data_IF_160578049678
#
_entry.id   IF_160578049678
#
_cell.length_a   1.000
_cell.length_b   1.000
_cell.length_c   1.000
_cell.angle_alpha   90.00
_cell.angle_beta   90.00
_cell.angle_gamma   90.00
#
_symmetry.space_group_name_H-M   'P 1'
#
loop_
_entity.id
_entity.type
_entity.pdbx_description
1 polymer ?
2 non-polymer ?
3 non-polymer ?
4 water ?
#
# COMPACT_ATOMS: atom_id res chain seq x y z
N UNK A 5 -8.72 18.97 18.58
CA UNK A 5 -9.50 18.20 17.53
C UNK A 5 -10.13 16.93 18.14
N UNK A 6 -11.43 16.73 17.88
CA UNK A 6 -12.24 15.57 18.30
C UNK A 6 -12.84 14.90 17.05
N UNK A 7 -12.85 13.58 17.01
CA UNK A 7 -13.29 12.79 15.81
C UNK A 7 -14.31 11.75 16.22
N UNK A 8 -15.37 11.57 15.42
CA UNK A 8 -16.26 10.37 15.52
C UNK A 8 -15.32 9.15 15.56
N UNK A 9 -15.62 8.20 16.42
CA UNK A 9 -14.80 6.98 16.58
C UNK A 9 -15.72 5.76 16.49
N UNK A 10 -15.29 4.76 15.72
CA UNK A 10 -16.03 3.51 15.53
C UNK A 10 -15.29 2.57 14.59
N UNK A 11 -15.61 1.30 14.69
CA UNK A 11 -14.98 0.20 13.93
C UNK A 11 -16.07 -0.79 13.64
N UNK A 12 -16.20 -1.29 12.41
CA UNK A 12 -17.28 -2.24 12.04
C UNK A 12 -16.78 -3.14 10.90
N UNK A 13 -16.85 -4.45 11.07
CA UNK A 13 -16.53 -5.43 10.02
C UNK A 13 -17.71 -6.41 9.97
N UNK A 14 -18.53 -6.36 8.95
CA UNK A 14 -19.76 -7.18 8.85
C UNK A 14 -19.90 -7.73 7.43
N UNK A 15 -20.63 -8.83 7.31
CA UNK A 15 -21.17 -9.31 6.01
C UNK A 15 -22.68 -9.27 6.11
N UNK A 16 -23.30 -8.52 5.22
CA UNK A 16 -24.74 -8.18 5.18
C UNK A 16 -25.37 -8.94 4.00
N UNK A 17 -26.47 -9.67 4.19
CA UNK A 17 -27.33 -10.17 3.08
C UNK A 17 -28.17 -9.00 2.51
N UNK A 18 -28.24 -7.88 3.25
CA UNK A 18 -28.99 -6.66 2.86
C UNK A 18 -28.07 -5.68 2.13
N UNK A 19 -28.62 -4.86 1.20
CA UNK A 19 -27.78 -3.93 0.44
C UNK A 19 -26.99 -2.92 1.29
N UNK A 20 -25.84 -2.45 0.77
CA UNK A 20 -24.99 -1.39 1.38
C UNK A 20 -25.78 -0.10 1.59
N UNK A 21 -26.78 0.18 0.75
CA UNK A 21 -27.53 1.47 0.78
C UNK A 21 -28.64 1.39 1.85
N UNK A 22 -28.60 0.40 2.76
CA UNK A 22 -29.28 0.44 4.09
C UNK A 22 -28.29 0.29 5.25
N UNK A 23 -26.98 0.33 5.01
CA UNK A 23 -25.96 0.37 6.08
C UNK A 23 -26.04 1.73 6.78
N UNK A 24 -26.04 1.73 8.10
CA UNK A 24 -26.03 2.97 8.90
C UNK A 24 -24.62 3.05 9.51
N UNK A 25 -23.85 4.04 9.07
CA UNK A 25 -22.46 4.28 9.54
C UNK A 25 -22.55 5.16 10.79
N UNK A 26 -23.45 4.77 11.70
CA UNK A 26 -23.63 5.42 13.02
C UNK A 26 -22.34 5.19 13.81
N UNK A 27 -21.94 6.22 14.53
CA UNK A 27 -20.89 6.19 15.57
C UNK A 27 -21.45 6.98 16.76
N UNK A 28 -21.52 6.35 17.92
CA UNK A 28 -21.92 6.99 19.20
C UNK A 28 -20.70 7.75 19.73
N UNK A 29 -19.55 7.07 19.73
CA UNK A 29 -18.32 7.49 20.46
C UNK A 29 -17.59 8.62 19.73
N UNK A 30 -16.83 9.41 20.50
CA UNK A 30 -15.90 10.46 20.03
C UNK A 30 -14.55 10.20 20.69
N UNK A 31 -13.46 10.74 20.15
CA UNK A 31 -12.13 10.61 20.80
C UNK A 31 -11.32 11.87 20.48
N UNK A 32 -10.37 12.17 21.37
CA UNK A 32 -9.51 13.38 21.31
C UNK A 32 -8.21 12.99 20.60
N UNK A 33 -7.86 13.79 19.58
CA UNK A 33 -6.64 13.64 18.76
C UNK A 33 -5.50 14.43 19.40
N UNK A 34 -4.29 13.86 19.40
CA UNK A 34 -3.00 14.59 19.49
C UNK A 34 -3.05 15.79 18.55
N UNK A 35 -2.30 16.86 18.84
CA UNK A 35 -2.33 18.09 18.01
C UNK A 35 -1.72 17.77 16.64
N UNK A 36 -2.23 18.42 15.59
CA UNK A 36 -1.80 18.22 14.20
C UNK A 36 -2.38 16.96 13.57
N UNK A 37 -3.27 16.25 14.27
CA UNK A 37 -3.96 15.05 13.74
C UNK A 37 -5.04 15.47 12.75
N UNK A 38 -5.60 14.48 12.05
CA UNK A 38 -6.80 14.63 11.19
C UNK A 38 -7.90 13.69 11.70
N UNK A 39 -9.15 13.94 11.34
CA UNK A 39 -10.22 12.91 11.42
C UNK A 39 -10.19 12.10 10.12
N UNK A 40 -10.38 10.79 10.23
CA UNK A 40 -10.62 9.92 9.05
C UNK A 40 -11.90 9.12 9.26
N UNK A 41 -12.61 8.92 8.15
CA UNK A 41 -13.65 7.88 7.99
C UNK A 41 -13.32 7.15 6.68
N UNK A 42 -13.15 5.84 6.76
CA UNK A 42 -12.75 4.98 5.64
C UNK A 42 -13.62 3.72 5.66
N UNK A 43 -14.10 3.32 4.49
CA UNK A 43 -14.98 2.14 4.35
C UNK A 43 -14.62 1.43 3.05
N UNK A 44 -14.62 0.10 3.09
CA UNK A 44 -14.32 -0.78 1.95
C UNK A 44 -15.52 -1.70 1.86
N UNK A 45 -16.12 -1.75 0.67
CA UNK A 45 -17.40 -2.44 0.42
C UNK A 45 -17.15 -3.46 -0.69
N UNK A 46 -17.47 -4.71 -0.43
CA UNK A 46 -17.15 -5.84 -1.33
C UNK A 46 -18.41 -6.65 -1.47
N UNK A 47 -18.95 -6.73 -2.67
CA UNK A 47 -20.23 -7.41 -2.94
C UNK A 47 -19.92 -8.57 -3.88
N UNK A 48 -20.33 -9.74 -3.44
CA UNK A 48 -20.26 -11.03 -4.18
C UNK A 48 -21.67 -11.62 -4.11
N UNK A 49 -22.30 -11.81 -5.25
CA UNK A 49 -23.71 -12.25 -5.28
C UNK A 49 -24.59 -11.28 -4.51
N UNK A 50 -25.29 -11.74 -3.48
CA UNK A 50 -26.26 -10.93 -2.71
C UNK A 50 -25.64 -10.50 -1.39
N UNK A 51 -24.38 -10.84 -1.12
CA UNK A 51 -23.76 -10.50 0.17
C UNK A 51 -22.75 -9.37 -0.03
N UNK A 52 -22.66 -8.53 0.98
CA UNK A 52 -21.78 -7.34 0.99
C UNK A 52 -20.97 -7.35 2.29
N UNK A 53 -19.66 -7.43 2.15
CA UNK A 53 -18.72 -7.25 3.26
C UNK A 53 -18.42 -5.75 3.37
N UNK A 54 -18.51 -5.21 4.58
CA UNK A 54 -18.32 -3.76 4.86
C UNK A 54 -17.29 -3.67 5.97
N UNK A 55 -16.11 -3.11 5.67
CA UNK A 55 -15.02 -2.85 6.64
C UNK A 55 -14.93 -1.34 6.82
N UNK A 56 -15.27 -0.83 8.00
CA UNK A 56 -15.46 0.62 8.25
C UNK A 56 -14.73 1.03 9.52
N UNK A 57 -14.05 2.18 9.45
CA UNK A 57 -13.20 2.72 10.53
C UNK A 57 -13.39 4.23 10.56
N UNK A 58 -13.58 4.76 11.77
CA UNK A 58 -13.58 6.21 12.06
C UNK A 58 -12.69 6.49 13.27
N UNK A 59 -11.89 7.54 13.20
CA UNK A 59 -11.12 8.02 14.36
C UNK A 59 -10.09 9.06 13.96
N UNK A 60 -9.25 9.44 14.92
CA UNK A 60 -8.08 10.32 14.69
C UNK A 60 -7.04 9.53 13.87
N UNK A 61 -6.28 10.21 13.04
CA UNK A 61 -5.00 9.72 12.49
C UNK A 61 -3.97 10.83 12.64
N UNK A 62 -2.74 10.47 13.09
CA UNK A 62 -1.75 11.48 13.47
C UNK A 62 -1.29 12.35 12.29
N UNK A 63 -1.25 11.82 11.07
CA UNK A 63 -0.77 12.61 9.90
C UNK A 63 -1.55 12.18 8.65
N UNK A 64 -1.65 13.12 7.71
CA UNK A 64 -2.28 12.90 6.40
C UNK A 64 -2.58 14.22 5.72
N UNK A 65 -2.94 14.14 4.44
CA UNK A 65 -3.46 15.28 3.66
C UNK A 65 -4.98 15.26 3.79
N UNK A 66 -5.58 16.41 4.04
CA UNK A 66 -7.05 16.60 3.88
C UNK A 66 -7.41 16.19 2.46
N UNK A 67 -8.35 15.26 2.29
CA UNK A 67 -8.80 14.78 0.96
C UNK A 67 -10.00 13.83 1.12
N UNK A 68 -10.90 13.85 0.15
CA UNK A 68 -11.94 12.80 -0.01
C UNK A 68 -11.57 11.97 -1.23
N UNK A 69 -11.47 10.66 -1.05
CA UNK A 69 -11.00 9.72 -2.10
C UNK A 69 -12.03 8.60 -2.24
N UNK A 70 -12.67 8.52 -3.39
CA UNK A 70 -13.59 7.39 -3.77
C UNK A 70 -12.91 6.59 -4.87
N UNK A 71 -12.80 5.28 -4.62
CA UNK A 71 -12.14 4.38 -5.58
C UNK A 71 -13.14 3.29 -5.92
N UNK A 72 -13.41 3.14 -7.22
CA UNK A 72 -14.21 2.02 -7.72
C UNK A 72 -13.23 0.93 -8.14
N UNK A 73 -12.83 0.09 -7.18
CA UNK A 73 -11.73 -0.90 -7.37
C UNK A 73 -12.16 -1.94 -8.43
N UNK A 74 -13.38 -2.43 -8.33
CA UNK A 74 -13.99 -3.35 -9.33
C UNK A 74 -15.40 -2.87 -9.59
N UNK A 75 -15.72 -2.72 -10.87
CA UNK A 75 -17.06 -2.28 -11.35
C UNK A 75 -17.81 -3.48 -11.90
N UNK A 76 -19.14 -3.42 -12.06
CA UNK A 76 -19.88 -4.49 -12.75
C UNK A 76 -19.36 -4.66 -14.17
N UNK A 77 -19.51 -5.85 -14.79
CA UNK A 77 -20.29 -6.95 -14.21
C UNK A 77 -19.56 -7.81 -13.17
N UNK A 78 -20.34 -8.33 -12.22
CA UNK A 78 -19.87 -9.32 -11.25
C UNK A 78 -19.36 -8.65 -9.97
N UNK A 79 -18.21 -9.09 -9.47
CA UNK A 79 -17.66 -8.61 -8.17
C UNK A 79 -17.53 -7.09 -8.21
N UNK A 80 -18.00 -6.43 -7.17
CA UNK A 80 -17.99 -4.94 -7.06
C UNK A 80 -17.26 -4.59 -5.77
N UNK A 81 -16.26 -3.72 -5.87
CA UNK A 81 -15.46 -3.25 -4.71
C UNK A 81 -15.31 -1.73 -4.84
N UNK A 82 -15.80 -1.03 -3.82
CA UNK A 82 -15.72 0.44 -3.72
C UNK A 82 -15.11 0.81 -2.38
N UNK A 83 -14.31 1.87 -2.35
CA UNK A 83 -13.86 2.45 -1.08
C UNK A 83 -14.12 3.96 -1.09
N UNK A 84 -14.41 4.44 0.12
CA UNK A 84 -14.53 5.86 0.42
C UNK A 84 -13.63 6.16 1.62
N UNK A 85 -12.82 7.21 1.49
CA UNK A 85 -11.95 7.71 2.58
C UNK A 85 -12.06 9.23 2.63
N UNK A 86 -12.34 9.76 3.80
CA UNK A 86 -12.42 11.22 4.04
C UNK A 86 -11.48 11.54 5.22
N UNK A 87 -10.43 12.29 4.93
CA UNK A 87 -9.44 12.83 5.89
C UNK A 87 -9.75 14.32 5.98
N UNK A 88 -10.25 14.78 7.15
CA UNK A 88 -10.83 16.13 7.34
C UNK A 88 -10.33 16.72 8.67
N UNK A 89 -10.27 18.04 8.77
CA UNK A 89 -9.46 18.73 9.82
C UNK A 89 -10.34 19.56 10.77
N UNK A 90 -11.67 19.47 10.70
CA UNK A 90 -12.58 20.14 11.67
C UNK A 90 -13.17 19.07 12.60
N UNK A 91 -13.19 19.30 13.91
CA UNK A 91 -13.80 18.38 14.91
C UNK A 91 -15.13 17.83 14.41
N UNK A 92 -15.36 16.52 14.56
CA UNK A 92 -16.64 15.82 14.22
C UNK A 92 -16.88 15.81 12.69
N UNK A 93 -15.88 16.16 11.87
CA UNK A 93 -16.06 16.29 10.39
C UNK A 93 -16.29 14.90 9.76
N UNK A 94 -15.82 13.82 10.41
CA UNK A 94 -15.94 12.42 9.91
C UNK A 94 -17.32 11.88 10.28
N UNK A 95 -18.37 12.46 9.69
CA UNK A 95 -19.79 12.28 10.12
C UNK A 95 -20.64 11.57 9.04
N UNK A 96 -20.03 10.91 8.06
CA UNK A 96 -20.81 10.16 7.03
C UNK A 96 -21.69 9.11 7.71
N UNK A 97 -22.95 8.96 7.27
CA UNK A 97 -23.94 8.00 7.83
C UNK A 97 -24.48 7.05 6.74
N UNK A 98 -24.48 7.45 5.46
CA UNK A 98 -25.13 6.71 4.35
C UNK A 98 -24.12 6.38 3.24
N UNK A 99 -24.32 5.24 2.58
CA UNK A 99 -23.58 4.77 1.39
C UNK A 99 -24.50 4.76 0.16
N UNK A 100 -25.61 5.50 0.21
CA UNK A 100 -26.68 5.50 -0.83
C UNK A 100 -26.15 5.99 -2.19
N UNK A 101 -25.08 6.77 -2.19
CA UNK A 101 -24.47 7.31 -3.46
C UNK A 101 -23.89 6.16 -4.29
N UNK A 102 -23.51 5.02 -3.68
CA UNK A 102 -22.79 3.90 -4.35
C UNK A 102 -23.80 2.91 -4.97
N UNK A 103 -24.45 3.35 -6.04
CA UNK A 103 -25.60 2.62 -6.65
C UNK A 103 -25.07 1.38 -7.40
N UNK A 104 -23.76 1.24 -7.55
CA UNK A 104 -23.15 -0.02 -8.05
C UNK A 104 -23.58 -1.19 -7.14
N UNK A 105 -23.95 -0.92 -5.87
CA UNK A 105 -24.39 -1.97 -4.88
C UNK A 105 -25.91 -2.19 -4.86
N UNK A 106 -26.65 -1.61 -5.83
CA UNK A 106 -28.13 -1.73 -5.96
C UNK A 106 -28.46 -2.34 -7.32
N UNK A 107 -28.90 -3.60 -7.36
CA UNK A 107 -29.19 -4.35 -8.64
C UNK A 107 -30.12 -5.51 -8.31
N UNK A 114 -25.63 -16.65 -26.45
CA UNK A 114 -24.64 -15.91 -25.63
C UNK A 114 -24.04 -16.79 -24.51
N UNK A 115 -23.10 -16.24 -23.73
CA UNK A 115 -22.20 -17.01 -22.83
C UNK A 115 -22.58 -16.75 -21.37
N UNK A 116 -22.95 -17.80 -20.65
CA UNK A 116 -23.13 -17.78 -19.18
C UNK A 116 -22.01 -18.59 -18.50
N UNK A 117 -21.28 -17.90 -17.62
CA UNK A 117 -20.34 -18.47 -16.66
C UNK A 117 -21.11 -18.80 -15.39
N UNK A 118 -20.76 -19.92 -14.77
CA UNK A 118 -21.17 -20.30 -13.40
C UNK A 118 -19.89 -20.36 -12.57
N UNK A 119 -19.80 -19.53 -11.54
CA UNK A 119 -18.59 -19.32 -10.71
C UNK A 119 -18.94 -19.51 -9.26
N UNK A 120 -18.03 -20.17 -8.51
CA UNK A 120 -18.13 -20.21 -7.05
C UNK A 120 -18.25 -18.76 -6.53
N UNK A 121 -19.24 -18.52 -5.67
CA UNK A 121 -19.58 -17.16 -5.18
C UNK A 121 -19.64 -17.19 -3.67
N UNK A 122 -18.89 -16.29 -3.03
CA UNK A 122 -18.97 -16.07 -1.58
C UNK A 122 -18.18 -14.80 -1.25
N UNK A 123 -18.48 -14.24 -0.11
CA UNK A 123 -17.57 -13.31 0.60
C UNK A 123 -17.76 -13.56 2.10
N UNK A 124 -16.66 -13.56 2.85
CA UNK A 124 -16.62 -13.93 4.27
C UNK A 124 -15.49 -13.18 4.94
N UNK A 125 -15.72 -12.80 6.19
CA UNK A 125 -14.64 -12.48 7.15
C UNK A 125 -13.98 -13.81 7.51
N UNK A 126 -12.68 -13.90 7.33
CA UNK A 126 -11.93 -15.16 7.46
C UNK A 126 -12.05 -15.97 6.18
N UNK A 127 -12.53 -17.20 6.27
CA UNK A 127 -12.69 -18.10 5.10
C UNK A 127 -14.18 -18.32 4.90
N UNK A 128 -14.61 -18.52 3.65
CA UNK A 128 -16.02 -18.81 3.29
C UNK A 128 -16.35 -20.19 3.80
N UNK A 129 -17.51 -20.37 4.46
CA UNK A 129 -18.04 -21.69 4.84
C UNK A 129 -18.25 -22.49 3.55
N UNK A 130 -18.83 -21.86 2.53
CA UNK A 130 -19.23 -22.50 1.25
C UNK A 130 -19.28 -21.47 0.12
N UNK A 131 -19.12 -21.93 -1.13
CA UNK A 131 -19.11 -21.06 -2.32
C UNK A 131 -19.77 -21.81 -3.48
N UNK A 132 -21.10 -21.95 -3.49
CA UNK A 132 -21.80 -22.61 -4.60
C UNK A 132 -21.52 -21.92 -5.94
N UNK A 133 -21.46 -22.66 -7.04
CA UNK A 133 -21.27 -22.09 -8.39
C UNK A 133 -22.62 -21.57 -8.89
N UNK A 134 -22.69 -20.27 -9.17
CA UNK A 134 -23.96 -19.56 -9.44
C UNK A 134 -23.85 -18.97 -10.83
N UNK A 135 -24.99 -18.72 -11.51
CA UNK A 135 -24.97 -18.10 -12.81
C UNK A 135 -24.46 -16.66 -12.69
N UNK A 136 -23.52 -16.28 -13.53
CA UNK A 136 -22.83 -14.96 -13.44
C UNK A 136 -23.58 -13.95 -14.30
N UNK A 137 -23.58 -12.67 -13.89
CA UNK A 137 -24.14 -11.61 -14.74
C UNK A 137 -23.52 -11.59 -16.14
N UNK A 138 -24.33 -11.26 -17.13
CA UNK A 138 -23.88 -11.14 -18.53
C UNK A 138 -22.69 -10.17 -18.57
N UNK A 139 -21.71 -10.44 -19.43
CA UNK A 139 -20.44 -9.70 -19.53
C UNK A 139 -19.33 -10.35 -18.68
N UNK A 140 -19.68 -11.19 -17.69
CA UNK A 140 -18.65 -12.00 -16.98
C UNK A 140 -17.90 -12.87 -17.99
N UNK A 141 -16.57 -12.94 -17.87
CA UNK A 141 -15.72 -13.79 -18.74
C UNK A 141 -14.94 -14.82 -17.91
N UNK A 142 -14.87 -14.70 -16.58
CA UNK A 142 -14.08 -15.67 -15.78
C UNK A 142 -14.48 -15.67 -14.31
N UNK A 143 -13.98 -16.64 -13.58
CA UNK A 143 -14.24 -16.78 -12.14
C UNK A 143 -13.02 -16.21 -11.41
N UNK A 144 -13.27 -15.48 -10.33
CA UNK A 144 -12.23 -14.96 -9.42
C UNK A 144 -12.32 -15.70 -8.08
N UNK A 145 -11.17 -16.06 -7.54
CA UNK A 145 -10.99 -16.49 -6.14
C UNK A 145 -9.81 -15.71 -5.58
N UNK A 146 -9.97 -15.09 -4.42
CA UNK A 146 -8.90 -14.32 -3.78
C UNK A 146 -9.13 -14.19 -2.31
N UNK A 147 -8.14 -13.62 -1.62
CA UNK A 147 -8.24 -13.27 -0.19
C UNK A 147 -7.59 -11.92 -0.02
N UNK A 148 -8.20 -11.07 0.79
CA UNK A 148 -7.69 -9.74 1.12
C UNK A 148 -7.21 -9.79 2.56
N UNK A 149 -5.95 -9.48 2.81
CA UNK A 149 -5.40 -9.35 4.19
C UNK A 149 -5.34 -7.86 4.48
N UNK A 150 -6.09 -7.43 5.48
CA UNK A 150 -6.31 -5.98 5.73
C UNK A 150 -5.76 -5.63 7.10
N UNK A 151 -4.90 -4.64 7.17
CA UNK A 151 -4.34 -4.11 8.45
C UNK A 151 -4.40 -2.59 8.38
N UNK A 152 -4.62 -1.94 9.52
CA UNK A 152 -4.54 -0.49 9.66
C UNK A 152 -5.91 0.06 10.01
N UNK A 153 -5.94 1.25 10.63
CA UNK A 153 -7.14 1.92 11.13
C UNK A 153 -7.93 1.10 12.13
N UNK A 154 -7.29 0.16 12.83
CA UNK A 154 -7.96 -0.74 13.79
C UNK A 154 -8.63 -1.92 13.11
N UNK A 155 -8.50 -2.02 11.78
CA UNK A 155 -9.05 -3.17 10.99
C UNK A 155 -7.95 -4.22 10.90
N UNK A 156 -8.22 -5.40 11.39
CA UNK A 156 -7.34 -6.58 11.23
C UNK A 156 -8.25 -7.72 10.82
N UNK A 157 -8.28 -8.05 9.52
CA UNK A 157 -9.11 -9.16 9.02
C UNK A 157 -8.58 -9.72 7.71
N UNK A 158 -8.95 -10.95 7.46
CA UNK A 158 -8.82 -11.61 6.15
C UNK A 158 -10.23 -11.57 5.57
N UNK A 159 -10.36 -11.33 4.28
CA UNK A 159 -11.68 -11.46 3.60
C UNK A 159 -11.48 -12.42 2.43
N UNK A 160 -12.26 -13.49 2.39
CA UNK A 160 -12.28 -14.38 1.23
C UNK A 160 -13.37 -13.90 0.26
N UNK A 161 -13.03 -13.90 -1.03
CA UNK A 161 -13.90 -13.39 -2.11
C UNK A 161 -13.83 -14.36 -3.28
N UNK A 162 -14.97 -14.91 -3.69
CA UNK A 162 -15.11 -15.66 -4.95
C UNK A 162 -16.33 -15.13 -5.71
N UNK A 163 -16.17 -14.90 -6.99
CA UNK A 163 -17.31 -14.62 -7.85
C UNK A 163 -16.92 -14.46 -9.30
N UNK A 164 -17.74 -13.69 -9.97
CA UNK A 164 -17.80 -13.48 -11.42
C UNK A 164 -17.05 -12.18 -11.74
N UNK A 165 -16.31 -12.13 -12.84
CA UNK A 165 -15.69 -10.87 -13.28
C UNK A 165 -15.33 -10.92 -14.77
N UNK A 166 -15.05 -9.76 -15.35
CA UNK A 166 -14.35 -9.57 -16.65
C UNK A 166 -12.94 -9.03 -16.41
N UNK A 167 -12.54 -8.76 -15.16
CA UNK A 167 -11.19 -8.19 -14.86
C UNK A 167 -10.17 -9.26 -15.21
N UNK A 168 -8.95 -8.83 -15.52
CA UNK A 168 -7.78 -9.69 -15.84
C UNK A 168 -6.91 -9.83 -14.58
N UNK A 169 -6.65 -11.09 -14.21
CA UNK A 169 -5.73 -11.49 -13.14
C UNK A 169 -6.29 -11.22 -11.74
N UNK A 170 -5.39 -11.13 -10.79
CA UNK A 170 -5.71 -10.99 -9.36
C UNK A 170 -5.78 -9.50 -9.00
N UNK A 171 -6.80 -8.79 -9.50
CA UNK A 171 -6.83 -7.30 -9.49
C UNK A 171 -8.20 -6.81 -9.01
N UNK A 172 -8.82 -7.53 -8.09
CA UNK A 172 -10.03 -7.02 -7.40
C UNK A 172 -9.80 -5.60 -6.87
N UNK A 173 -8.61 -5.30 -6.31
CA UNK A 173 -8.33 -3.97 -5.72
C UNK A 173 -7.75 -3.02 -6.78
N UNK A 174 -7.54 -3.47 -8.03
CA UNK A 174 -6.89 -2.71 -9.12
C UNK A 174 -5.52 -2.17 -8.64
N UNK A 175 -4.81 -2.90 -7.77
CA UNK A 175 -3.49 -2.51 -7.25
C UNK A 175 -3.54 -1.26 -6.37
N UNK A 176 -4.73 -0.83 -5.99
CA UNK A 176 -4.87 0.33 -5.05
C UNK A 176 -5.01 -0.25 -3.65
N UNK A 177 -3.88 -0.47 -2.97
CA UNK A 177 -3.77 -1.30 -1.75
C UNK A 177 -3.81 -0.41 -0.49
N UNK A 178 -3.59 0.90 -0.62
CA UNK A 178 -3.76 1.88 0.48
C UNK A 178 -5.19 2.45 0.43
N UNK A 179 -5.97 2.24 1.48
CA UNK A 179 -7.38 2.65 1.49
C UNK A 179 -7.56 3.36 2.84
N UNK A 180 -7.53 4.68 2.79
CA UNK A 180 -7.24 5.52 3.97
C UNK A 180 -6.10 4.89 4.77
N UNK A 181 -6.32 4.57 6.06
CA UNK A 181 -5.25 4.00 6.88
C UNK A 181 -5.09 2.48 6.72
N UNK A 182 -5.97 1.82 5.95
CA UNK A 182 -5.88 0.37 5.74
C UNK A 182 -4.86 0.09 4.64
N UNK A 183 -4.20 -1.05 4.78
CA UNK A 183 -3.35 -1.66 3.73
C UNK A 183 -4.00 -3.00 3.39
N UNK A 184 -4.29 -3.21 2.11
CA UNK A 184 -5.07 -4.39 1.65
C UNK A 184 -4.13 -5.22 0.76
N UNK A 185 -3.76 -6.40 1.21
CA UNK A 185 -2.90 -7.32 0.42
C UNK A 185 -3.83 -8.31 -0.26
N UNK A 186 -3.80 -8.35 -1.59
CA UNK A 186 -4.68 -9.21 -2.41
C UNK A 186 -3.81 -10.33 -2.94
N UNK A 187 -4.23 -11.57 -2.75
CA UNK A 187 -3.55 -12.75 -3.32
C UNK A 187 -4.62 -13.73 -3.81
N UNK A 188 -4.34 -14.40 -4.92
CA UNK A 188 -5.20 -15.44 -5.54
C UNK A 188 -4.49 -16.80 -5.58
N UNK A 189 -5.22 -17.92 -5.62
CA UNK A 189 -4.70 -19.29 -5.65
C UNK A 189 -3.48 -19.53 -6.49
N UNK A 190 -3.51 -19.27 -7.80
CA UNK A 190 -2.27 -19.45 -8.59
C UNK A 190 -1.92 -18.19 -9.37
N UNK B 5 2.24 5.69 -25.64
CA UNK B 5 3.31 5.97 -24.64
C UNK B 5 4.33 4.83 -24.51
N UNK B 6 5.61 5.19 -24.46
CA UNK B 6 6.75 4.28 -24.21
C UNK B 6 7.49 4.74 -22.94
N UNK B 7 7.91 3.78 -22.12
CA UNK B 7 8.64 4.05 -20.86
C UNK B 7 9.92 3.21 -20.81
N UNK B 8 11.01 3.81 -20.34
CA UNK B 8 12.23 3.04 -19.93
C UNK B 8 11.73 1.93 -18.99
N UNK B 9 12.21 0.71 -19.17
CA UNK B 9 11.76 -0.44 -18.35
C UNK B 9 12.99 -1.14 -17.76
N UNK B 10 12.91 -1.43 -16.46
CA UNK B 10 14.03 -2.02 -15.70
C UNK B 10 13.67 -2.25 -14.25
N UNK B 11 14.33 -3.24 -13.66
CA UNK B 11 14.09 -3.69 -12.28
C UNK B 11 15.44 -4.06 -11.72
N UNK B 12 15.81 -3.56 -10.54
CA UNK B 12 17.15 -3.82 -9.95
C UNK B 12 17.04 -3.87 -8.41
N UNK B 13 17.48 -4.96 -7.81
CA UNK B 13 17.49 -5.10 -6.34
C UNK B 13 18.89 -5.60 -5.97
N UNK B 14 19.74 -4.72 -5.42
CA UNK B 14 21.15 -5.03 -5.14
C UNK B 14 21.51 -4.49 -3.77
N UNK B 15 22.52 -5.11 -3.15
CA UNK B 15 23.24 -4.52 -1.99
C UNK B 15 24.67 -4.30 -2.44
N UNK B 16 25.12 -3.04 -2.37
CA UNK B 16 26.37 -2.51 -2.92
C UNK B 16 27.31 -2.18 -1.75
N UNK B 17 28.55 -2.68 -1.78
CA UNK B 17 29.55 -2.40 -0.73
C UNK B 17 30.25 -1.07 -1.01
N UNK B 18 30.06 -0.46 -2.19
CA UNK B 18 30.52 0.93 -2.52
C UNK B 18 29.32 1.85 -2.69
N UNK B 19 29.49 3.19 -2.55
CA UNK B 19 28.35 4.11 -2.46
C UNK B 19 27.39 4.10 -3.68
N UNK B 20 26.14 4.53 -3.48
CA UNK B 20 25.15 4.82 -4.55
C UNK B 20 25.41 6.20 -5.17
N UNK B 21 26.56 6.83 -4.92
CA UNK B 21 27.10 7.92 -5.77
C UNK B 21 27.72 7.34 -7.04
N UNK B 22 27.83 6.00 -7.15
CA UNK B 22 28.32 5.29 -8.36
C UNK B 22 27.30 4.24 -8.83
N UNK B 23 26.06 4.24 -8.33
CA UNK B 23 24.97 3.41 -8.91
C UNK B 23 24.61 3.98 -10.29
N UNK B 24 24.52 3.13 -11.30
CA UNK B 24 24.12 3.56 -12.65
C UNK B 24 22.74 2.99 -12.91
N UNK B 25 21.75 3.88 -13.01
CA UNK B 25 20.32 3.52 -13.19
C UNK B 25 20.01 3.34 -14.67
N UNK B 26 21.02 3.05 -15.50
CA UNK B 26 20.83 2.82 -16.96
C UNK B 26 19.97 1.58 -17.11
N UNK B 27 19.16 1.57 -18.16
CA UNK B 27 18.06 0.60 -18.40
C UNK B 27 18.16 0.13 -19.86
N UNK B 28 18.02 -1.19 -20.08
CA UNK B 28 18.32 -1.87 -21.36
C UNK B 28 17.11 -1.77 -22.30
N UNK B 29 15.91 -1.58 -21.75
CA UNK B 29 14.64 -2.05 -22.34
C UNK B 29 13.62 -0.90 -22.37
N UNK B 30 12.61 -1.07 -23.23
CA UNK B 30 11.49 -0.11 -23.44
C UNK B 30 10.21 -0.93 -23.39
N UNK B 31 9.21 -0.44 -22.66
CA UNK B 31 7.87 -1.04 -22.52
C UNK B 31 6.89 -0.14 -23.30
N UNK B 32 5.95 -0.73 -24.04
CA UNK B 32 4.84 0.03 -24.66
C UNK B 32 3.66 -0.10 -23.71
N UNK B 33 3.12 1.04 -23.27
CA UNK B 33 2.11 1.12 -22.19
C UNK B 33 0.71 0.84 -22.76
N UNK B 34 -0.15 0.22 -21.95
CA UNK B 34 -1.63 0.27 -22.12
C UNK B 34 -2.03 1.73 -22.27
N UNK B 35 -3.19 1.98 -22.90
CA UNK B 35 -3.78 3.33 -23.08
C UNK B 35 -3.99 3.95 -21.69
N UNK B 36 -3.72 5.25 -21.55
CA UNK B 36 -3.96 6.02 -20.32
C UNK B 36 -2.88 5.82 -19.26
N UNK B 37 -1.83 5.03 -19.52
CA UNK B 37 -0.72 4.78 -18.57
C UNK B 37 0.19 6.00 -18.46
N UNK B 38 1.04 5.99 -17.44
CA UNK B 38 2.11 6.99 -17.15
C UNK B 38 3.46 6.23 -17.15
N UNK B 39 4.58 6.93 -17.26
CA UNK B 39 5.90 6.36 -16.89
C UNK B 39 6.20 6.61 -15.39
N UNK B 40 6.91 5.69 -14.75
CA UNK B 40 7.47 5.90 -13.39
C UNK B 40 8.91 5.42 -13.36
N UNK B 41 9.73 6.14 -12.61
CA UNK B 41 11.01 5.66 -12.08
C UNK B 41 11.00 5.91 -10.56
N UNK B 42 11.25 4.85 -9.80
CA UNK B 42 11.19 4.87 -8.32
C UNK B 42 12.38 4.08 -7.78
N UNK B 43 13.03 4.65 -6.77
CA UNK B 43 14.19 3.99 -6.13
C UNK B 43 14.11 4.22 -4.63
N UNK B 44 14.40 3.17 -3.88
CA UNK B 44 14.45 3.17 -2.40
C UNK B 44 15.86 2.71 -2.04
N UNK B 45 16.53 3.54 -1.26
CA UNK B 45 17.96 3.41 -0.88
C UNK B 45 18.02 3.28 0.64
N UNK B 46 18.69 2.22 1.11
CA UNK B 46 18.84 1.90 2.54
C UNK B 46 20.33 1.67 2.80
N UNK B 47 20.92 2.52 3.59
CA UNK B 47 22.37 2.44 3.91
C UNK B 47 22.49 2.08 5.39
N UNK B 48 23.19 0.97 5.63
CA UNK B 48 23.55 0.45 6.96
C UNK B 48 25.06 0.22 6.94
N UNK B 49 25.81 0.98 7.73
CA UNK B 49 27.27 0.90 7.72
C UNK B 49 27.79 1.24 6.33
N UNK B 50 28.51 0.31 5.71
CA UNK B 50 29.18 0.52 4.40
C UNK B 50 28.35 -0.07 3.27
N UNK B 51 27.19 -0.68 3.57
CA UNK B 51 26.37 -1.31 2.51
C UNK B 51 25.14 -0.45 2.23
N UNK B 52 24.79 -0.40 0.96
CA UNK B 52 23.58 0.28 0.45
C UNK B 52 22.74 -0.72 -0.33
N UNK B 53 21.54 -0.97 0.16
CA UNK B 53 20.52 -1.70 -0.61
C UNK B 53 19.79 -0.69 -1.50
N UNK B 54 19.62 -1.05 -2.76
CA UNK B 54 18.97 -0.20 -3.79
C UNK B 54 17.90 -1.06 -4.44
N UNK B 55 16.64 -0.62 -4.28
CA UNK B 55 15.47 -1.24 -4.94
C UNK B 55 14.95 -0.23 -5.95
N UNK B 56 15.08 -0.56 -7.24
CA UNK B 56 14.86 0.40 -8.34
C UNK B 56 13.96 -0.23 -9.38
N UNK B 57 12.98 0.55 -9.84
CA UNK B 57 11.92 0.10 -10.74
C UNK B 57 11.63 1.23 -11.74
N UNK B 58 11.56 0.86 -13.03
CA UNK B 58 11.15 1.74 -14.13
C UNK B 58 10.16 0.99 -15.00
N UNK B 59 9.12 1.67 -15.43
CA UNK B 59 8.11 1.04 -16.29
C UNK B 59 6.88 1.88 -16.43
N UNK B 60 5.94 1.38 -17.21
CA UNK B 60 4.57 1.89 -17.34
C UNK B 60 3.87 1.60 -16.00
N UNK B 61 3.01 2.51 -15.57
CA UNK B 61 2.03 2.27 -14.49
C UNK B 61 0.68 2.74 -14.99
N UNK B 62 -0.40 1.99 -14.69
CA UNK B 62 -1.72 2.26 -15.27
C UNK B 62 -2.26 3.66 -14.95
N UNK B 63 -1.96 4.19 -13.76
CA UNK B 63 -2.54 5.47 -13.30
C UNK B 63 -1.62 6.13 -12.27
N UNK B 64 -1.84 7.42 -12.05
CA UNK B 64 -1.07 8.26 -11.13
C UNK B 64 -1.08 9.71 -11.59
N UNK B 65 -0.71 10.61 -10.68
CA UNK B 65 -0.53 12.05 -10.95
C UNK B 65 0.93 12.28 -11.32
N UNK B 66 1.18 13.03 -12.39
CA UNK B 66 2.51 13.56 -12.72
C UNK B 66 3.05 14.27 -11.48
N UNK B 67 4.23 13.86 -10.98
CA UNK B 67 4.83 14.42 -9.76
C UNK B 67 6.21 13.81 -9.55
N UNK B 68 7.10 14.57 -8.93
CA UNK B 68 8.33 14.03 -8.32
C UNK B 68 8.14 14.09 -6.80
N UNK B 69 8.49 12.99 -6.13
CA UNK B 69 8.42 12.86 -4.67
C UNK B 69 9.78 12.37 -4.17
N UNK B 70 10.45 13.18 -3.36
CA UNK B 70 11.79 12.87 -2.78
C UNK B 70 11.61 12.81 -1.28
N UNK B 71 11.88 11.66 -0.66
CA UNK B 71 11.59 11.44 0.77
C UNK B 71 12.89 11.05 1.47
N UNK B 72 13.30 11.84 2.45
CA UNK B 72 14.27 11.41 3.47
C UNK B 72 13.53 10.69 4.61
N UNK B 73 13.41 9.37 4.51
CA UNK B 73 12.65 8.58 5.50
C UNK B 73 13.42 8.56 6.83
N UNK B 74 14.72 8.35 6.77
CA UNK B 74 15.63 8.40 7.95
C UNK B 74 16.90 9.12 7.52
N UNK B 75 17.29 10.12 8.29
CA UNK B 75 18.49 10.95 8.10
C UNK B 75 19.53 10.53 9.14
N UNK B 76 20.80 10.98 9.02
CA UNK B 76 21.81 10.76 10.05
C UNK B 76 21.36 11.33 11.38
N UNK B 77 21.91 10.84 12.52
CA UNK B 77 22.99 9.84 12.48
C UNK B 77 22.53 8.37 12.30
N UNK B 78 23.35 7.57 11.64
CA UNK B 78 23.16 6.12 11.53
C UNK B 78 22.35 5.74 10.29
N UNK B 79 21.38 4.84 10.45
CA UNK B 79 20.62 4.26 9.31
C UNK B 79 20.01 5.39 8.47
N UNK B 80 20.20 5.31 7.16
CA UNK B 80 19.70 6.31 6.18
C UNK B 80 18.76 5.60 5.21
N UNK B 81 17.59 6.18 5.01
CA UNK B 81 16.61 5.67 4.02
C UNK B 81 16.07 6.86 3.24
N UNK B 82 16.26 6.83 1.93
CA UNK B 82 15.85 7.86 0.96
C UNK B 82 15.07 7.19 -0.15
N UNK B 83 14.02 7.84 -0.66
CA UNK B 83 13.30 7.39 -1.87
C UNK B 83 13.12 8.58 -2.84
N UNK B 84 13.18 8.25 -4.11
CA UNK B 84 12.87 9.17 -5.22
C UNK B 84 11.85 8.48 -6.10
N UNK B 85 10.77 9.19 -6.45
CA UNK B 85 9.77 8.69 -7.41
C UNK B 85 9.41 9.82 -8.37
N UNK B 86 9.47 9.52 -9.67
CA UNK B 86 9.08 10.43 -10.76
C UNK B 86 8.02 9.72 -11.60
N UNK B 87 6.81 10.25 -11.59
CA UNK B 87 5.64 9.82 -12.38
C UNK B 87 5.46 10.86 -13.45
N UNK B 88 5.70 10.52 -14.72
CA UNK B 88 5.81 11.51 -15.83
C UNK B 88 5.06 10.98 -17.06
N UNK B 89 4.53 11.87 -17.91
CA UNK B 89 3.51 11.47 -18.92
C UNK B 89 3.99 11.65 -20.36
N UNK B 90 5.28 11.91 -20.58
CA UNK B 90 5.89 11.93 -21.94
C UNK B 90 6.70 10.64 -22.15
N UNK B 91 6.54 9.99 -23.31
CA UNK B 91 7.37 8.84 -23.73
C UNK B 91 8.84 9.05 -23.34
N UNK B 92 9.46 8.01 -22.74
CA UNK B 92 10.89 7.99 -22.33
C UNK B 92 11.23 9.03 -21.26
N UNK B 93 10.24 9.64 -20.59
CA UNK B 93 10.51 10.70 -19.57
C UNK B 93 11.24 10.12 -18.34
N UNK B 94 11.07 8.82 -18.05
CA UNK B 94 11.63 8.15 -16.83
C UNK B 94 13.08 7.74 -17.12
N UNK B 95 13.96 8.73 -17.31
CA UNK B 95 15.30 8.55 -17.94
C UNK B 95 16.45 8.84 -16.95
N UNK B 96 16.19 8.92 -15.63
CA UNK B 96 17.26 9.21 -14.64
C UNK B 96 18.36 8.13 -14.74
N UNK B 97 19.64 8.52 -14.65
CA UNK B 97 20.81 7.60 -14.66
C UNK B 97 21.66 7.73 -13.38
N UNK B 98 21.67 8.90 -12.72
CA UNK B 98 22.49 9.19 -11.51
C UNK B 98 21.56 9.55 -10.34
N UNK B 99 22.00 9.31 -9.10
CA UNK B 99 21.20 9.53 -7.87
C UNK B 99 21.77 10.71 -7.05
N UNK B 100 22.79 11.40 -7.56
CA UNK B 100 23.58 12.41 -6.81
C UNK B 100 22.71 13.60 -6.36
N UNK B 101 21.61 13.85 -7.06
CA UNK B 101 20.68 14.98 -6.80
C UNK B 101 19.99 14.76 -5.45
N UNK B 102 19.83 13.51 -4.99
CA UNK B 102 19.15 13.17 -3.71
C UNK B 102 19.91 12.06 -2.98
N UNK B 103 21.20 11.86 -3.28
CA UNK B 103 22.01 10.83 -2.59
C UNK B 103 23.50 11.20 -2.56
N UNK B 104 24.04 11.32 -1.33
CA UNK B 104 25.48 11.41 -0.98
C UNK B 104 25.81 10.25 -0.01
N UNK B 115 29.65 8.19 25.95
CA UNK B 115 29.27 6.76 25.77
C UNK B 115 29.12 6.44 24.28
N UNK B 116 29.91 5.46 23.81
CA UNK B 116 29.86 4.90 22.45
C UNK B 116 28.99 3.62 22.43
N UNK B 117 28.02 3.60 21.53
CA UNK B 117 27.13 2.47 21.21
C UNK B 117 27.80 1.66 20.11
N UNK B 118 27.76 0.34 20.21
CA UNK B 118 28.16 -0.62 19.15
C UNK B 118 26.91 -1.47 18.84
N UNK B 119 26.49 -1.50 17.59
CA UNK B 119 25.22 -2.14 17.15
C UNK B 119 25.52 -3.11 16.04
N UNK B 120 24.87 -4.29 16.06
CA UNK B 120 24.77 -5.13 14.88
C UNK B 120 24.29 -4.30 13.67
N UNK B 121 25.04 -4.37 12.57
CA UNK B 121 24.79 -3.56 11.37
C UNK B 121 24.75 -4.48 10.16
N UNK B 122 23.70 -4.37 9.35
CA UNK B 122 23.54 -5.12 8.11
C UNK B 122 22.37 -4.53 7.35
N UNK B 123 22.38 -4.74 6.05
CA UNK B 123 21.15 -4.69 5.23
C UNK B 123 21.26 -5.78 4.19
N UNK B 124 20.19 -6.52 4.00
CA UNK B 124 20.15 -7.70 3.13
C UNK B 124 18.79 -7.83 2.50
N UNK B 125 18.78 -8.24 1.24
CA UNK B 125 17.59 -8.82 0.56
C UNK B 125 17.36 -10.18 1.18
N UNK B 126 16.21 -10.42 1.78
CA UNK B 126 16.00 -11.63 2.58
C UNK B 126 16.51 -11.41 3.99
N UNK B 127 17.36 -12.28 4.50
CA UNK B 127 17.86 -12.17 5.89
C UNK B 127 19.33 -11.80 5.86
N UNK B 128 19.75 -11.02 6.86
CA UNK B 128 21.18 -10.91 7.24
C UNK B 128 21.60 -12.24 7.89
N UNK B 129 22.50 -12.93 7.22
CA UNK B 129 23.14 -14.16 7.78
C UNK B 129 23.99 -13.71 8.95
N UNK B 130 24.65 -12.57 8.84
CA UNK B 130 25.43 -12.01 9.97
C UNK B 130 25.35 -10.48 9.97
N UNK B 131 25.48 -9.91 11.16
CA UNK B 131 25.40 -8.47 11.41
C UNK B 131 26.46 -8.09 12.45
N UNK B 132 27.73 -7.96 12.03
CA UNK B 132 28.81 -7.58 12.94
C UNK B 132 28.52 -6.24 13.63
N UNK B 133 28.94 -6.07 14.88
CA UNK B 133 28.65 -4.85 15.65
C UNK B 133 29.69 -3.78 15.29
N UNK B 134 29.21 -2.62 14.90
CA UNK B 134 30.07 -1.48 14.52
C UNK B 134 29.91 -0.38 15.55
N UNK B 135 30.96 0.44 15.73
CA UNK B 135 30.84 1.63 16.57
C UNK B 135 29.87 2.60 15.88
N UNK B 136 28.89 3.12 16.61
CA UNK B 136 27.80 3.97 16.09
C UNK B 136 28.25 5.43 16.03
N UNK B 137 27.83 6.18 14.98
CA UNK B 137 28.15 7.60 14.87
C UNK B 137 27.64 8.38 16.07
N UNK B 138 28.36 9.47 16.40
CA UNK B 138 27.94 10.49 17.38
C UNK B 138 26.48 10.84 17.16
N UNK B 139 25.69 10.93 18.24
CA UNK B 139 24.26 11.29 18.20
C UNK B 139 23.35 10.06 18.17
N UNK B 140 23.86 8.90 17.76
CA UNK B 140 23.01 7.67 17.75
C UNK B 140 22.74 7.33 19.21
N UNK B 141 21.52 6.90 19.52
CA UNK B 141 21.10 6.59 20.92
C UNK B 141 20.69 5.12 21.08
N UNK B 142 20.52 4.34 20.00
CA UNK B 142 20.07 2.93 20.19
C UNK B 142 20.36 2.09 18.95
N UNK B 143 20.24 0.78 19.12
CA UNK B 143 20.41 -0.18 17.99
C UNK B 143 19.04 -0.49 17.40
N UNK B 144 18.93 -0.48 16.09
CA UNK B 144 17.68 -0.77 15.37
C UNK B 144 17.82 -2.14 14.72
N UNK B 145 16.77 -2.94 14.82
CA UNK B 145 16.59 -4.11 13.91
C UNK B 145 15.15 -4.10 13.44
N UNK B 146 14.98 -4.39 12.17
CA UNK B 146 13.67 -4.35 11.51
C UNK B 146 13.71 -5.14 10.23
N UNK B 147 12.54 -5.31 9.61
CA UNK B 147 12.38 -5.96 8.29
C UNK B 147 11.36 -5.13 7.53
N UNK B 148 11.64 -4.87 6.26
CA UNK B 148 10.71 -4.20 5.33
C UNK B 148 10.15 -5.27 4.40
N UNK B 149 8.82 -5.40 4.34
CA UNK B 149 8.14 -6.26 3.35
C UNK B 149 7.69 -5.34 2.23
N UNK B 150 8.25 -5.55 1.04
CA UNK B 150 8.03 -4.63 -0.10
C UNK B 150 7.32 -5.40 -1.20
N UNK B 151 6.23 -4.83 -1.72
CA UNK B 151 5.48 -5.36 -2.88
C UNK B 151 5.12 -4.20 -3.81
N UNK B 152 5.05 -4.47 -5.10
CA UNK B 152 4.62 -3.49 -6.12
C UNK B 152 5.77 -3.06 -7.00
N UNK B 153 5.44 -2.60 -8.22
CA UNK B 153 6.40 -2.13 -9.23
C UNK B 153 7.37 -3.21 -9.67
N UNK B 154 7.01 -4.49 -9.50
CA UNK B 154 7.89 -5.64 -9.80
C UNK B 154 8.87 -5.95 -8.68
N UNK B 155 8.83 -5.18 -7.59
CA UNK B 155 9.70 -5.39 -6.40
C UNK B 155 8.91 -6.27 -5.44
N UNK B 156 9.43 -7.46 -5.16
CA UNK B 156 8.82 -8.43 -4.23
C UNK B 156 9.99 -8.93 -3.38
N UNK B 157 10.18 -8.37 -2.19
CA UNK B 157 11.33 -8.71 -1.34
C UNK B 157 11.04 -8.36 0.12
N UNK B 158 11.71 -9.08 0.98
CA UNK B 158 11.90 -8.70 2.39
C UNK B 158 13.30 -8.07 2.46
N UNK B 159 13.46 -7.00 3.22
CA UNK B 159 14.79 -6.41 3.47
C UNK B 159 14.98 -6.41 4.98
N UNK B 160 16.03 -7.07 5.46
CA UNK B 160 16.41 -6.98 6.87
C UNK B 160 17.40 -5.82 7.05
N UNK B 161 17.19 -5.06 8.10
CA UNK B 161 17.97 -3.82 8.39
C UNK B 161 18.31 -3.80 9.87
N UNK B 162 19.60 -3.65 10.16
CA UNK B 162 20.11 -3.48 11.53
C UNK B 162 21.17 -2.38 11.48
N UNK B 163 21.16 -1.50 12.46
CA UNK B 163 22.23 -0.52 12.60
C UNK B 163 21.98 0.43 13.75
N UNK B 164 22.61 1.59 13.62
CA UNK B 164 22.60 2.67 14.62
C UNK B 164 21.50 3.67 14.29
N UNK B 165 20.78 4.18 15.30
CA UNK B 165 19.81 5.27 15.03
C UNK B 165 19.58 6.13 16.27
N UNK B 166 19.02 7.32 16.05
CA UNK B 166 18.39 8.18 17.10
C UNK B 166 16.87 8.12 16.99
N UNK B 167 16.29 7.46 15.97
CA UNK B 167 14.82 7.45 15.78
C UNK B 167 14.21 6.67 16.93
N UNK B 168 12.96 6.97 17.26
CA UNK B 168 12.14 6.33 18.33
C UNK B 168 11.18 5.35 17.66
N UNK B 169 11.27 4.09 18.11
CA UNK B 169 10.38 2.97 17.73
C UNK B 169 10.59 2.50 16.31
N UNK B 170 9.53 2.05 15.67
CA UNK B 170 9.60 1.34 14.39
C UNK B 170 9.38 2.33 13.23
N UNK B 171 10.29 3.29 13.04
CA UNK B 171 10.00 4.48 12.19
C UNK B 171 11.10 4.70 11.14
N UNK B 172 11.81 3.65 10.73
CA UNK B 172 12.81 3.77 9.63
C UNK B 172 12.16 4.41 8.40
N UNK B 173 10.92 4.06 8.06
CA UNK B 173 10.21 4.54 6.86
C UNK B 173 9.40 5.80 7.20
N UNK B 174 9.46 6.28 8.44
CA UNK B 174 8.69 7.44 8.98
C UNK B 174 7.20 7.26 8.66
N UNK B 175 6.71 6.02 8.69
CA UNK B 175 5.28 5.71 8.52
C UNK B 175 4.81 5.92 7.10
N UNK B 176 5.71 6.09 6.14
CA UNK B 176 5.33 6.24 4.71
C UNK B 176 5.34 4.87 4.02
N UNK B 177 4.14 4.33 3.75
CA UNK B 177 3.85 3.00 3.16
C UNK B 177 4.11 2.97 1.65
N UNK B 178 3.72 4.04 0.94
CA UNK B 178 3.73 4.07 -0.54
C UNK B 178 5.00 4.76 -1.00
N UNK B 179 5.77 4.09 -1.85
CA UNK B 179 6.99 4.70 -2.44
C UNK B 179 6.90 4.40 -3.93
N UNK B 180 6.51 5.42 -4.71
CA UNK B 180 5.95 5.22 -6.05
C UNK B 180 5.00 4.02 -6.02
N UNK B 181 5.21 3.01 -6.88
CA UNK B 181 4.30 1.86 -6.92
C UNK B 181 4.58 0.79 -5.87
N UNK B 182 5.63 0.96 -5.06
CA UNK B 182 5.92 0.01 -3.96
C UNK B 182 5.03 0.33 -2.76
N UNK B 183 4.69 -0.72 -2.02
CA UNK B 183 4.10 -0.63 -0.67
C UNK B 183 5.13 -1.29 0.28
N UNK B 184 5.49 -0.57 1.33
CA UNK B 184 6.60 -0.96 2.25
C UNK B 184 6.00 -1.11 3.64
N UNK B 185 6.02 -2.31 4.17
CA UNK B 185 5.56 -2.58 5.56
C UNK B 185 6.82 -2.75 6.42
N UNK B 186 6.93 -2.01 7.52
CA UNK B 186 8.09 -2.03 8.43
C UNK B 186 7.66 -2.76 9.70
N UNK B 187 8.43 -3.76 10.12
CA UNK B 187 8.21 -4.45 11.41
C UNK B 187 9.51 -4.45 12.22
N UNK B 188 9.40 -4.20 13.53
CA UNK B 188 10.50 -4.20 14.54
C UNK B 188 10.01 -4.94 15.79
N UNK B 189 10.88 -5.18 16.80
CA UNK B 189 10.45 -5.82 18.05
C UNK B 189 9.37 -4.99 18.77
N UNK B 190 8.45 -5.66 19.48
CA UNK B 190 7.40 -5.06 20.35
C UNK B 190 7.99 -4.80 21.75
#
# INVERSE_FOLDING_TARGET
RSPWLYCQKGLSMTVEADPANMFNWTTEEVETCDKGALCQETILIIKAGTETAILATKGCIPEGEEAITIVQHSSPPGLIVTSYSNYCEDSFCNDKDSLSQFWEFSETTASTVSTTLHCPTCVALGTCFSAPSLPCPNGTTRCYQGKLEITGGGIESSVEVKGCTAMIGCRLMSGILAVGPMFVREACPHQLLTQPRKTENEFLEVLFQ
RSPWLYCQKGLSMTVEADPANMFNWTTEEVETCDKGALCQETILIIKAGTETAILATKGCIPEGEEAITIVQHSSPPGLIVTSYSNYCEDSFCNDKDSLSQFWEFSETTASTVSTTLHCPTCVALGTCFSAPSLPCPNGTTRCYQGKLEITGGGIESSVEVKGCTAMIGCRLMSGILAVGPMFVREACPHQLLTQPRKTENEFLEVLFQ
#
